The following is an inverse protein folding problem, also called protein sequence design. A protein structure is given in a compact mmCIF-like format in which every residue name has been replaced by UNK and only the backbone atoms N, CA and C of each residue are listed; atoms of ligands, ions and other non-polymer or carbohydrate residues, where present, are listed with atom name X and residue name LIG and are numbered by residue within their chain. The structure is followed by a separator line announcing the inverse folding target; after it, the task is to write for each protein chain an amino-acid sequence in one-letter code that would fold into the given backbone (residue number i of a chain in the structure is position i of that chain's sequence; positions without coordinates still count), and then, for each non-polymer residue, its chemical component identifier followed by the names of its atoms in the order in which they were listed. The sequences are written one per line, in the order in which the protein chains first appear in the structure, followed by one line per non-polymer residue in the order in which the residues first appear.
data_IF_247617756922
#
_entry.id   IF_247617756922
#
_cell.length_a   1.000
_cell.length_b   1.000
_cell.length_c   1.000
_cell.angle_alpha   90.00
_cell.angle_beta   90.00
_cell.angle_gamma   90.00
#
_symmetry.space_group_name_H-M   'P 1'
#
loop_
_entity.id
_entity.type
_entity.pdbx_description
1 polymer ?
#
# COMPACT_ATOMS: atom_id res chain seq x y z
N UNK A 1 6.90 3.13 15.45
CA UNK A 1 5.85 3.92 15.62
C UNK A 1 4.87 3.18 16.14
N UNK A 2 4.23 2.21 16.19
CA UNK A 2 3.21 1.31 16.24
C UNK A 2 1.53 1.90 16.11
N UNK A 3 1.69 3.06 15.07
CA UNK A 3 0.25 4.15 14.86
C UNK A 3 0.93 4.64 13.45
N UNK A 4 0.97 3.58 12.57
CA UNK A 4 1.27 4.04 11.45
C UNK A 4 -0.22 3.99 10.37
N UNK A 5 -0.39 5.19 9.64
CA UNK A 5 -2.07 5.46 9.24
C UNK A 5 -2.03 6.77 8.02
N UNK A 6 -2.62 6.77 7.02
CA UNK A 6 -2.66 7.92 6.53
C UNK A 6 -3.48 9.22 7.41
N UNK A 7 -3.94 9.41 8.46
CA UNK A 7 -3.75 10.62 9.60
C UNK A 7 -2.91 10.75 10.08
N UNK A 8 -1.18 9.95 10.11
CA UNK A 8 -0.52 10.11 10.51
C UNK A 8 0.43 10.53 9.79
N UNK A 9 0.35 10.61 8.32
CA UNK A 9 1.47 10.86 7.80
C UNK A 9 0.80 12.30 6.90
N UNK A 10 1.70 13.05 6.64
CA UNK A 10 1.03 14.49 6.55
C UNK A 10 1.97 14.09 5.05
N UNK A 11 1.13 15.16 4.07
CA UNK A 11 2.15 15.40 2.59
C UNK A 11 1.76 17.46 2.66
N UNK A 12 2.67 17.99 2.59
CA UNK A 12 2.55 19.51 2.17
C UNK A 12 2.70 19.72 0.67
N UNK A 13 2.55 21.41 0.41
CA UNK A 13 2.39 21.30 -1.07
C UNK A 13 3.45 21.32 -1.84
N UNK A 14 4.83 20.96 -1.20
CA UNK A 14 5.91 20.74 -1.72
C UNK A 14 6.21 19.23 -2.44
N UNK A 15 4.97 18.22 -2.24
CA UNK A 15 5.60 16.79 -2.24
C UNK A 15 6.21 16.34 -1.14
N UNK A 16 6.56 16.96 0.21
CA UNK A 16 6.97 16.46 0.91
C UNK A 16 5.87 15.48 2.13
N UNK A 17 6.85 14.47 2.19
CA UNK A 17 6.18 13.42 3.06
C UNK A 17 6.58 13.64 4.44
N UNK A 18 5.80 13.43 5.63
CA UNK A 18 6.48 13.63 7.50
C UNK A 18 5.37 12.81 7.77
N UNK A 19 5.90 11.87 8.60
CA UNK A 19 5.16 10.93 9.62
C UNK A 19 5.05 11.85 10.91
N UNK A 20 3.89 11.61 11.39
CA UNK A 20 3.88 12.09 12.73
C UNK A 20 2.91 11.14 14.07
N UNK A 21 2.85 11.87 14.97
CA UNK A 21 2.53 10.96 16.22
C UNK A 21 2.66 9.36 16.40
N UNK A 22 4.26 9.95 16.92
CA UNK A 22 4.81 9.15 17.81
C UNK A 22 4.44 8.45 19.08
N UNK A 23 3.02 9.09 19.48
CA UNK A 23 2.61 9.56 20.63
C UNK A 23 2.34 7.56 21.32
N UNK A 24 2.44 6.76 20.72
CA UNK A 24 2.20 5.00 20.70
C UNK A 24 3.68 4.70 21.28
N UNK A 25 4.33 5.06 20.25
CA UNK A 25 6.30 4.69 20.48
C UNK A 25 6.72 5.08 22.18
N UNK A 26 5.80 6.03 22.74
CA UNK A 26 6.26 6.22 24.02
C UNK A 26 5.51 5.21 24.94
N UNK A 27 4.71 4.31 24.41
CA UNK A 27 3.52 3.78 25.87
C UNK A 27 4.08 2.12 25.47
N UNK A 28 5.08 1.68 26.48
CA UNK A 28 5.53 0.55 26.76
C UNK A 28 4.82 -0.70 27.76
N UNK A 29 3.78 0.24 28.41
CA UNK A 29 3.33 -0.61 29.46
C UNK A 29 2.28 -1.70 28.94
N UNK A 30 2.41 -2.59 28.96
CA UNK A 30 1.46 -3.88 29.80
C UNK A 30 0.16 -3.99 29.86
N UNK A 31 -0.45 -3.18 28.66
CA UNK A 31 -2.13 -3.13 28.32
C UNK A 31 -2.03 -4.09 27.15
N UNK A 32 -2.89 -5.36 27.70
CA UNK A 32 -3.55 -6.43 26.30
C UNK A 32 -4.15 -4.99 25.71
N UNK A 33 -4.18 -5.40 24.41
CA UNK A 33 -5.25 -4.01 23.98
C UNK A 33 -6.81 -5.12 24.28
N UNK A 34 -7.35 -5.09 24.83
CA UNK A 34 -8.72 -4.94 25.27
C UNK A 34 -9.16 -4.02 25.50
N UNK A 35 -8.72 -2.54 24.83
CA UNK A 35 -9.63 -1.92 24.94
C UNK A 35 -10.82 -1.25 23.86
N UNK A 36 -11.53 -1.01 24.63
CA UNK A 36 -13.17 -0.95 23.44
C UNK A 36 -12.89 0.60 22.76
N UNK A 37 -11.98 1.28 22.88
CA UNK A 37 -11.83 2.27 22.47
C UNK A 37 -11.03 2.73 21.48
N UNK A 38 -11.00 1.76 20.63
CA UNK A 38 -10.28 1.79 19.42
C UNK A 38 -11.01 2.09 18.04
N UNK A 39 -10.84 2.85 17.73
CA UNK A 39 -12.02 3.06 16.49
C UNK A 39 -11.86 1.87 15.27
N UNK A 40 -13.02 1.92 14.31
CA UNK A 40 -12.52 0.71 13.69
C UNK A 40 -11.80 1.15 12.42
N UNK A 41 -11.46 2.25 12.08
CA UNK A 41 -10.92 2.98 11.07
C UNK A 41 -9.39 2.95 11.38
N UNK A 42 -8.79 3.06 12.82
CA UNK A 42 -7.48 3.07 13.10
C UNK A 42 -7.58 1.52 13.56
N UNK A 43 -8.27 0.37 13.64
CA UNK A 43 -7.84 -0.94 14.18
C UNK A 43 -7.45 -1.83 12.54
N UNK A 44 -8.25 -1.00 11.47
CA UNK A 44 -7.93 -1.43 10.16
C UNK A 44 -6.11 -1.82 9.85
N UNK A 45 -5.42 -0.97 10.61
CA UNK A 45 -3.72 -0.79 10.11
C UNK A 45 -3.12 -1.59 11.23
N UNK A 46 -4.13 -2.45 12.19
CA UNK A 46 -3.23 -3.00 13.16
C UNK A 46 -2.69 -4.35 12.47
N UNK A 47 -1.51 -4.94 13.48
CA UNK A 47 -1.38 -5.86 12.58
C UNK A 47 -1.75 -7.16 13.59
N UNK A 48 -1.72 -8.19 13.35
CA UNK A 48 -2.35 -9.23 14.48
C UNK A 48 -2.16 -9.82 15.63
N UNK A 49 -0.61 -9.82 15.45
CA UNK A 49 0.09 -9.68 16.90
C UNK A 49 0.05 -8.58 17.71
N UNK A 50 -0.61 -7.32 17.44
CA UNK A 50 -0.61 -6.14 18.33
C UNK A 50 -2.18 -6.41 18.70
N UNK A 51 -2.52 -7.39 18.06
CA UNK A 51 -4.23 -6.95 18.93
C UNK A 51 -4.33 -8.36 19.85
N UNK A 52 -2.95 -9.19 19.53
CA UNK A 52 -2.54 -10.44 20.48
C UNK A 52 -2.04 -9.72 22.07
N UNK A 53 -1.16 -9.05 21.89
CA UNK A 53 -0.02 -8.38 22.78
C UNK A 53 0.37 -7.13 22.49
N UNK A 54 0.58 -5.98 22.93
CA UNK A 54 2.01 -4.61 22.53
C UNK A 54 2.93 -5.31 22.72
N UNK A 55 3.76 -6.57 24.09
CA UNK A 55 4.84 -7.22 23.85
C UNK A 55 5.61 -7.84 22.67
N UNK A 56 4.86 -8.26 21.61
CA UNK A 56 5.22 -8.91 20.65
C UNK A 56 5.23 -7.68 19.42
N UNK A 57 4.95 -6.92 19.41
CA UNK A 57 5.15 -5.52 18.93
C UNK A 57 6.66 -5.63 18.51
N UNK A 58 7.35 -5.46 17.32
CA UNK A 58 8.48 -4.89 16.50
C UNK A 58 8.25 -3.99 15.77
N UNK A 59 9.71 -4.23 15.04
CA UNK A 59 9.60 -2.97 13.56
C UNK A 59 8.88 -3.61 12.60
N UNK A 60 8.53 -4.66 12.48
CA UNK A 60 7.84 -5.40 11.39
C UNK A 60 5.87 -5.50 12.03
N UNK A 61 6.04 -5.16 12.70
CA UNK A 61 4.50 -3.92 12.54
C UNK A 61 3.85 -2.66 12.52
N UNK A 62 5.07 -2.00 12.45
CA UNK A 62 4.84 -0.83 10.93
C UNK A 62 4.93 -1.49 9.84
N UNK A 63 5.90 -2.47 9.60
CA UNK A 63 5.77 -2.47 8.00
C UNK A 63 4.47 -2.97 7.20
N UNK A 64 3.80 -3.85 8.60
CA UNK A 64 2.15 -4.34 8.46
C UNK A 64 1.62 -3.16 8.36
N UNK A 65 1.71 -2.03 8.69
CA UNK A 65 0.81 -0.83 8.77
C UNK A 65 0.82 -0.01 7.84
N UNK A 66 2.32 0.33 6.98
CA UNK A 66 2.57 0.51 6.02
C UNK A 66 1.66 0.20 4.95
N UNK A 67 2.09 -1.47 4.87
CA UNK A 67 1.04 -2.24 4.10
C UNK A 67 -0.11 -2.05 3.76
N UNK A 68 -0.78 -2.21 4.99
CA UNK A 68 -2.44 -1.67 4.96
C UNK A 68 -2.53 0.10 4.41
N UNK A 69 -1.60 0.77 5.19
CA UNK A 69 -1.68 1.97 4.06
C UNK A 69 -1.53 2.26 2.67
N UNK A 70 -0.73 1.63 2.11
CA UNK A 70 -0.30 1.08 0.40
C UNK A 70 -1.70 0.32 0.18
N UNK A 71 -2.35 -0.28 0.80
CA UNK A 71 -3.46 -1.23 0.44
C UNK A 71 -4.37 -0.07 0.06
N UNK A 72 -5.37 0.76 1.11
CA UNK A 72 -5.82 1.96 1.31
C UNK A 72 -5.80 2.81 0.09
N UNK A 73 -4.78 3.19 0.13
CA UNK A 73 -3.83 4.47 -1.40
C UNK A 73 -4.62 3.70 -2.68
N UNK A 74 -4.20 2.70 -2.92
CA UNK A 74 -4.35 1.65 -4.30
C UNK A 74 -5.97 1.44 -4.64
N UNK A 75 -6.54 0.97 -3.22
CA UNK A 75 -8.05 0.24 -3.52
C UNK A 75 -8.80 1.55 -3.17
N UNK A 76 -8.56 2.19 -2.76
CA UNK A 76 -9.37 3.59 -2.46
C UNK A 76 -10.37 3.40 -1.13
N UNK A 77 -9.81 2.64 0.00
CA UNK A 77 -10.86 2.17 1.15
C UNK A 77 -9.67 0.68 1.66
N UNK A 78 -9.69 0.74 2.63
CA UNK A 78 -9.93 -0.67 3.27
C UNK A 78 -10.55 -1.70 3.24
N UNK A 79 -10.27 -2.98 3.51
CA UNK A 79 -11.59 -3.83 3.17
C UNK A 79 -12.32 -4.46 3.87
N UNK A 80 -12.34 -3.51 5.11
CA UNK A 80 -13.40 -3.90 6.05
C UNK A 80 -14.68 -2.45 5.86
N UNK A 81 -15.63 -2.93 6.06
CA UNK A 81 -16.59 -2.02 6.28
C UNK A 81 -16.97 -0.75 7.24
N UNK A 82 -17.43 0.22 7.03
CA UNK A 82 -17.69 1.17 8.54
C UNK A 82 -18.60 0.98 9.17
N UNK A 83 -19.42 -0.64 8.60
CA UNK A 83 -20.26 -0.92 9.59
C UNK A 83 -20.22 -1.59 10.36
N UNK A 84 -19.01 -2.37 10.05
CA UNK A 84 -18.67 -3.35 10.78
C UNK A 84 -18.33 -3.33 12.06
N UNK A 85 -18.51 -4.04 13.12
CA UNK A 85 -18.21 -3.84 14.51
C UNK A 85 -16.51 -3.93 14.55
N UNK A 86 -16.49 -3.49 15.27
CA UNK A 86 -14.63 -3.84 16.06
C UNK A 86 -13.70 -5.36 16.65
N UNK A 87 -15.14 -5.88 17.03
CA UNK A 87 -15.02 -7.61 16.68
C UNK A 87 -14.35 -8.27 15.80
N UNK A 88 -15.45 -8.27 14.67
CA UNK A 88 -15.56 -8.64 13.67
C UNK A 88 -14.43 -8.33 12.77
N UNK A 89 -13.68 -7.14 12.41
CA UNK A 89 -12.84 -6.31 12.11
C UNK A 89 -11.45 -6.92 12.83
N UNK A 90 -11.46 -7.00 14.06
CA UNK A 90 -10.30 -7.68 14.58
C UNK A 90 -10.35 -9.63 14.50
N UNK A 91 -11.42 -10.20 14.22
CA UNK A 91 -11.48 -11.92 13.88
C UNK A 91 -10.80 -11.78 12.51
N UNK A 92 -11.68 -10.63 11.11
CA UNK A 92 -10.74 -10.77 10.37
C UNK A 92 -9.69 -10.86 10.22
N UNK A 93 -8.38 -9.37 11.06
CA UNK A 93 -7.08 -9.57 11.25
C UNK A 93 -6.60 -11.24 11.50
N UNK A 94 -7.09 -11.20 12.66
CA UNK A 94 -6.31 -12.22 13.09
C UNK A 94 -6.81 -13.44 11.92
N UNK A 95 -7.68 -13.99 11.45
CA UNK A 95 -7.92 -14.82 10.19
C UNK A 95 -7.04 -14.22 9.08
N UNK A 96 -6.43 -13.44 8.69
CA UNK A 96 -5.21 -12.91 7.81
C UNK A 96 -6.27 -13.59 6.50
N UNK A 97 -7.06 -12.71 6.13
CA UNK A 97 -8.18 -12.84 5.09
C UNK A 97 -8.12 -11.72 4.74
N UNK A 98 -6.91 -11.13 3.86
CA UNK A 98 -7.08 -10.03 3.53
C UNK A 98 -7.51 -9.77 1.37
N UNK A 99 -8.55 -9.43 1.47
CA UNK A 99 -8.74 -9.58 -0.51
C UNK A 99 -7.86 -9.01 -0.89
N UNK A 100 -7.25 -9.49 -2.33
CA UNK A 100 -6.33 -9.07 -2.97
C UNK A 100 -6.56 -7.41 -3.65
N UNK A 101 -5.65 -6.75 -3.69
CA UNK A 101 -6.16 -5.32 -3.71
C UNK A 101 -6.86 -4.88 -5.59
N UNK A 102 -6.07 -5.99 -5.91
CA UNK A 102 -6.19 -6.40 -7.62
C UNK A 102 -7.81 -6.09 -7.91
N UNK A 103 -8.79 -6.39 -6.88
CA UNK A 103 -9.92 -7.33 -6.91
C UNK A 103 -10.60 -6.14 -6.49
N UNK A 104 -10.11 -4.54 -6.05
CA UNK A 104 -10.33 -3.41 -5.94
C UNK A 104 -10.34 -2.66 -7.81
N UNK A 105 -8.88 -2.85 -7.40
CA UNK A 105 -8.33 -1.90 -8.32
C UNK A 105 -7.64 -2.62 -9.47
N UNK A 106 -8.65 -2.95 -10.91
CA UNK A 106 -7.81 -4.01 -11.55
C UNK A 106 -6.31 -3.57 -12.57
N UNK A 107 -5.77 -2.40 -12.52
CA UNK A 107 -5.32 -1.38 -13.34
C UNK A 107 -3.61 -1.66 -12.28
N UNK A 108 -4.00 -2.04 -11.14
CA UNK A 108 -2.88 -1.72 -10.33
C UNK A 108 -2.17 -2.80 -11.09
N UNK A 109 -0.63 -2.86 -11.13
CA UNK A 109 0.91 -3.70 -11.60
C UNK A 109 0.54 -5.30 -10.52
N UNK A 110 0.41 -5.96 -10.72
CA UNK A 110 1.00 -7.08 -10.02
C UNK A 110 1.98 -7.16 -9.21
N UNK A 111 3.19 -6.33 -9.21
CA UNK A 111 4.13 -5.98 -8.07
C UNK A 111 3.82 -5.22 -6.95
N UNK A 112 2.86 -4.24 -7.35
CA UNK A 112 2.34 -3.70 -6.13
C UNK A 112 1.50 -4.47 -5.56
N UNK A 113 0.64 -5.46 -5.79
CA UNK A 113 -0.25 -6.46 -4.87
C UNK A 113 1.08 -7.56 -4.67
N UNK A 114 2.35 -7.45 -4.83
CA UNK A 114 2.92 -8.74 -3.95
C UNK A 114 3.85 -7.61 -3.06
N UNK A 115 4.01 -6.52 -3.40
CA UNK A 115 4.38 -6.05 -2.18
C UNK A 115 3.72 -5.71 -0.88
N UNK A 116 2.61 -5.30 -0.88
CA UNK A 116 1.55 -5.91 -0.27
C UNK A 116 1.38 -6.34 0.62
N UNK A 117 0.85 -7.64 -0.34
CA UNK A 117 1.03 -8.83 0.32
C UNK A 117 2.16 -9.55 0.99
N UNK A 118 3.14 -8.96 1.02
CA UNK A 118 4.55 -9.36 1.71
C UNK A 118 4.61 -8.81 2.96
N UNK A 119 4.29 -7.30 2.40
CA UNK A 119 4.24 -6.56 4.31
C UNK A 119 2.76 -7.15 4.79
N UNK A 120 2.01 -7.11 4.54
CA UNK A 120 0.84 -7.56 5.57
C UNK A 120 0.82 -9.51 5.63
N UNK A 121 1.55 -10.09 5.66
CA UNK A 121 1.73 -11.50 6.11
C UNK A 121 1.22 -11.74 7.22
N UNK A 122 0.37 -12.66 7.46
CA UNK A 122 0.33 -12.37 8.98
C UNK A 122 1.15 -12.84 10.08
N UNK A 123 1.92 -13.74 9.92
CA UNK A 123 3.35 -14.19 10.70
C UNK A 123 4.80 -13.03 10.43
N UNK A 124 5.02 -12.25 11.46
CA UNK A 124 5.76 -11.15 11.15
C UNK A 124 7.20 -11.85 10.81
N UNK A 125 7.66 -13.01 10.59
CA UNK A 125 8.79 -13.55 9.95
C UNK A 125 8.91 -13.87 8.76
N UNK A 126 7.36 -13.84 8.02
CA UNK A 126 7.21 -13.77 6.49
C UNK A 126 7.22 -12.50 5.73
N UNK A 127 7.34 -11.33 6.82
CA UNK A 127 7.21 -9.68 6.37
C UNK A 127 8.57 -9.16 5.81
N UNK A 128 9.04 -8.28 5.60
CA UNK A 128 10.05 -7.41 5.27
C UNK A 128 10.39 -7.61 6.73
N UNK A 129 11.91 -7.33 6.61
CA UNK A 129 12.55 -7.95 8.54
C UNK A 129 13.00 -6.19 8.63
N UNK A 130 13.28 -5.38 7.57
CA UNK A 130 13.85 -4.06 7.62
C UNK A 130 13.16 -2.79 7.10
N UNK A 131 12.82 -1.90 7.36
CA UNK A 131 12.15 -0.53 6.61
C UNK A 131 13.35 -0.55 5.03
N UNK A 132 14.25 -0.76 5.17
CA UNK A 132 15.11 -0.64 4.48
C UNK A 132 14.90 -1.76 2.86
N UNK A 133 14.96 -3.19 3.98
CA UNK A 133 14.09 -4.26 2.54
C UNK A 133 13.10 -3.56 1.99
N UNK A 134 11.83 -3.41 2.59
CA UNK A 134 10.55 -2.46 1.80
C UNK A 134 11.22 -1.63 1.00
N UNK A 135 12.14 -0.65 1.48
CA UNK A 135 12.38 0.36 0.55
C UNK A 135 13.36 -0.10 -0.65
N UNK A 136 14.07 -1.26 -0.70
CA UNK A 136 14.68 -1.59 -2.24
C UNK A 136 13.57 -1.86 -2.84
N UNK A 137 12.75 -2.52 -2.63
CA UNK A 137 11.32 -3.08 -3.62
C UNK A 137 10.41 -2.34 -4.25
N UNK A 138 10.58 -1.12 -3.50
CA UNK A 138 9.70 0.06 -3.52
C UNK A 138 10.25 0.88 -4.61
N UNK A 139 11.81 1.12 -4.33
CA UNK A 139 12.24 1.84 -5.77
C UNK A 139 12.57 0.32 -6.96
N UNK A 140 13.01 -0.38 -6.87
CA UNK A 140 12.98 -1.25 -7.81
C UNK A 140 11.40 -1.20 -8.27
N UNK A 141 10.56 -1.40 -7.71
CA UNK A 141 9.43 -1.06 -8.54
C UNK A 141 8.96 0.04 -9.16
N UNK A 142 9.24 1.28 -8.57
CA UNK A 142 8.87 2.40 -9.51
C UNK A 142 10.25 2.73 -10.63
N UNK A 143 11.27 2.34 -10.35
CA UNK A 143 12.21 2.18 -11.92
C UNK A 143 11.16 1.21 -13.01
N UNK A 144 10.89 -0.08 -12.16
CA UNK A 144 9.95 -0.32 -13.35
C UNK A 144 9.14 -0.14 -14.02
N UNK A 145 8.00 0.34 -13.32
CA UNK A 145 6.70 1.71 -13.42
C UNK A 145 7.06 2.35 -14.54
N UNK A 146 8.30 3.10 -13.92
CA UNK A 146 9.22 4.44 -14.80
C UNK A 146 9.60 3.86 -16.48
N UNK A 147 10.41 2.41 -16.20
CA UNK A 147 10.56 1.88 -17.64
C UNK A 147 9.61 2.02 -18.46
N UNK A 148 8.06 1.04 -17.96
CA UNK A 148 7.04 0.46 -18.85
C UNK A 148 6.15 1.78 -19.13
N UNK A 149 6.18 2.76 -18.63
CA UNK A 149 5.29 4.49 -18.98
C UNK A 149 6.42 4.87 -20.24
N UNK A 150 7.60 4.94 -20.22
CA UNK A 150 8.26 5.24 -20.86
C UNK A 150 8.20 4.03 -22.66
N UNK A 151 8.02 3.35 -22.08
CA UNK A 151 7.91 2.40 -23.51
C UNK A 151 6.61 2.28 -23.97
N UNK A 152 5.60 2.34 -22.97
CA UNK A 152 4.18 2.82 -23.39
C UNK A 152 4.16 3.95 -24.67
N UNK A 153 4.88 5.52 -23.99
CA UNK A 153 4.65 6.35 -24.59
C UNK A 153 5.60 6.25 -26.04
N UNK A 154 6.81 5.14 -26.09
CA UNK A 154 7.51 5.17 -27.22
C UNK A 154 6.49 4.05 -28.34
N UNK A 155 6.14 3.64 -28.03
CA UNK A 155 5.05 2.66 -28.93
C UNK A 155 3.46 3.38 -29.13
N UNK A 156 3.32 4.39 -28.37
CA UNK A 156 1.89 5.37 -28.59
C UNK A 156 2.31 6.16 -29.96
N UNK A 157 3.42 6.81 -30.13
CA UNK A 157 4.64 7.79 -30.50
C UNK A 157 4.57 6.83 -32.36
N UNK A 158 5.28 5.61 -31.73
CA UNK A 158 5.33 4.95 -33.48
C UNK A 158 3.97 4.70 -34.10
N UNK A 159 2.74 4.80 -33.24
CA UNK A 159 1.38 4.60 -33.74
C UNK A 159 0.64 5.77 -34.51
N UNK A 160 1.71 6.96 -34.88
CA UNK A 160 1.37 8.50 -35.22
C UNK A 160 2.44 8.57 -36.23
N UNK A 161 2.72 7.87 -37.23
CA UNK A 161 3.43 8.36 -38.61
C UNK A 161 2.42 8.15 -39.31
N UNK A 162 2.33 9.46 -39.81
CA UNK A 162 1.63 9.71 -41.27
C UNK A 162 1.56 8.91 -42.62
N UNK A 163 0.64 8.11 -42.91
CA UNK A 163 0.92 7.82 -44.23
C UNK A 163 1.75 9.05 -45.41
N UNK A 164 2.34 8.87 -45.36
CA UNK A 164 3.50 9.71 -46.89
C UNK A 164 2.15 9.69 -47.93
N UNK A 165 2.10 10.86 -48.60
CA UNK A 165 1.18 10.82 -49.49
C UNK A 165 2.22 10.41 -50.61
N UNK A 166 0.95 9.61 -51.31
CA UNK A 166 1.46 8.89 -52.86
C UNK A 166 1.22 10.19 -53.89
N UNK A 167 1.24 11.05 -53.99
CA UNK A 167 0.78 12.38 -54.67
C UNK A 167 2.49 12.90 -55.80
N UNK A 168 2.45 12.08 -56.94
CA UNK A 168 3.50 12.79 -57.88
C UNK A 168 2.77 12.10 -59.15
N UNK A 169 2.67 13.39 -60.17
CA UNK A 169 2.35 13.58 -61.94
C UNK A 169 1.43 12.23 -62.16
N UNK A 170 0.28 13.44 -63.04
CA UNK A 170 0.99 13.63 -64.05
C UNK A 170 0.19 13.58 -65.08
N UNK A 171 -0.17 13.61 -65.95
CA UNK A 171 -0.78 14.95 -67.27
C UNK A 171 -1.29 14.49 -68.44
N UNK A 172 -2.33 15.73 -68.62
CA UNK A 172 -2.59 15.94 -70.00
C UNK A 172 -3.62 14.98 -71.20
N UNK A 173 -4.52 15.23 -71.58
CA UNK A 173 -4.72 15.97 -72.19
C UNK A 173 -6.51 15.84 -73.07
#
# INVERSE_FOLDING_TARGET
HRDIKPANILLDNSDVVKVTDFGLAKMQRDFGVTSTDIAVGTLGYSPPEQLKSLKNTDQRSDLYSIGMTFYEIIAGKLPFNDNDSNLSVQLAILEGKLPSPDLLNPEIPAEFVNLIRKATRKDPADRYQSAAEMLQDVLALEQRYIQAMRERDRRGAFRRLPARAASTAGSTR
#
